data_IF_403484648007
#
_entry.id   IF_403484648007
#
_cell.length_a   1.000
_cell.length_b   1.000
_cell.length_c   1.000
_cell.angle_alpha   90.00
_cell.angle_beta   90.00
_cell.angle_gamma   90.00
#
_symmetry.space_group_name_H-M   'P 1'
#
loop_
_entity.id
_entity.type
_entity.pdbx_description
1 polymer ?
#
# COMPACT_ATOMS: atom_id res chain seq x y z
N UNK A 1 -12.89 -17.72 3.68
CA UNK A 1 -11.48 -17.02 5.10
C UNK A 1 -11.64 -17.89 5.79
N UNK A 2 -9.78 -18.15 5.80
CA UNK A 2 -9.70 -18.66 6.97
C UNK A 2 -8.52 -18.28 8.22
N UNK A 3 -8.34 -19.06 8.74
CA UNK A 3 -7.65 -18.36 10.19
C UNK A 3 -6.45 -19.16 10.75
N UNK A 4 -5.30 -18.23 11.19
CA UNK A 4 -4.49 -19.63 11.54
C UNK A 4 -4.94 -19.37 12.93
N UNK A 5 -5.09 -20.86 13.50
CA UNK A 5 -5.51 -21.24 14.88
C UNK A 5 -4.74 -20.72 16.28
N UNK A 6 -3.10 -20.57 16.00
CA UNK A 6 -2.25 -20.11 16.73
C UNK A 6 -2.15 -18.90 17.44
N UNK A 7 -2.56 -17.67 16.04
CA UNK A 7 -1.86 -16.51 15.83
C UNK A 7 -3.30 -15.55 15.40
N UNK A 8 -4.87 -15.77 15.68
CA UNK A 8 -5.63 -15.21 14.97
C UNK A 8 -6.22 -13.43 15.31
N UNK A 9 -4.91 -13.18 16.12
CA UNK A 9 -4.88 -11.34 16.07
C UNK A 9 -3.97 -10.84 14.69
N UNK A 10 -3.27 -12.04 14.17
CA UNK A 10 -2.19 -11.56 13.38
C UNK A 10 -2.76 -11.45 11.83
N UNK A 11 -3.28 -12.50 11.02
CA UNK A 11 -3.46 -12.34 10.05
C UNK A 11 -4.75 -13.19 9.83
N UNK A 12 -5.43 -13.02 8.58
CA UNK A 12 -6.66 -13.69 7.76
C UNK A 12 -6.91 -13.88 6.57
N UNK A 13 -6.71 -14.54 6.34
CA UNK A 13 -7.19 -14.98 4.68
C UNK A 13 -8.23 -14.65 4.16
N UNK A 14 -8.26 -13.95 3.15
CA UNK A 14 -9.38 -13.48 2.17
C UNK A 14 -9.43 -14.62 0.69
N UNK A 15 -10.77 -14.28 0.20
CA UNK A 15 -10.78 -14.99 -1.20
C UNK A 15 -11.04 -14.02 -2.15
N UNK A 16 -9.94 -13.28 -2.21
CA UNK A 16 -9.62 -12.44 -3.51
C UNK A 16 -8.26 -12.09 -3.61
N UNK A 17 -7.67 -12.48 -4.53
CA UNK A 17 -6.66 -12.70 -5.09
C UNK A 17 -6.21 -11.36 -6.26
N UNK A 18 -4.61 -11.72 -6.65
CA UNK A 18 -4.50 -11.48 -7.92
C UNK A 18 -5.67 -10.79 -9.06
N UNK A 19 -6.00 -12.27 -9.74
CA UNK A 19 -7.18 -12.89 -10.30
C UNK A 19 -8.55 -11.30 -10.15
N UNK A 20 -8.84 -10.28 -9.14
CA UNK A 20 -9.35 -9.66 -8.80
C UNK A 20 -8.89 -8.08 -8.58
N UNK A 21 -8.03 -8.34 -8.92
CA UNK A 21 -6.55 -7.31 -9.06
C UNK A 21 -6.11 -6.90 -8.02
N UNK A 22 -5.98 -7.57 -6.43
CA UNK A 22 -5.64 -7.29 -5.45
C UNK A 22 -3.95 -6.95 -5.46
N UNK A 23 -3.70 -6.29 -5.28
CA UNK A 23 -2.50 -6.39 -4.74
C UNK A 23 -1.71 -5.77 -3.85
N UNK A 24 0.00 -5.77 -3.48
CA UNK A 24 0.46 -5.92 -2.05
C UNK A 24 0.15 -4.57 -1.61
N UNK A 25 0.04 -4.64 -0.32
CA UNK A 25 -0.07 -3.34 0.47
C UNK A 25 -1.55 -2.60 0.39
N UNK A 26 -2.99 -2.60 -0.33
CA UNK A 26 -3.69 -2.79 -0.52
C UNK A 26 -4.77 -2.55 1.02
N UNK A 27 -5.14 -1.57 1.23
CA UNK A 27 -5.63 -1.44 2.51
C UNK A 27 -7.06 -2.36 2.70
N UNK A 28 -7.17 -2.73 3.43
CA UNK A 28 -8.45 -3.48 3.94
C UNK A 28 -9.01 -2.91 5.21
N UNK A 29 -10.51 -2.75 4.45
CA UNK A 29 -11.95 -2.07 5.46
C UNK A 29 -12.47 -3.22 5.55
N UNK A 30 -13.56 -3.24 7.23
CA UNK A 30 -14.29 -3.81 7.31
C UNK A 30 -15.69 -2.53 7.55
N UNK A 31 -16.51 -3.45 8.16
CA UNK A 31 -17.66 -2.58 7.86
C UNK A 31 -17.95 -3.16 9.64
N UNK A 32 -18.69 -1.92 10.56
CA UNK A 32 -19.19 -2.07 12.12
C UNK A 32 -20.56 -1.31 11.92
N UNK A 33 -21.28 -2.06 12.01
CA UNK A 33 -22.88 -1.28 11.86
C UNK A 33 -22.66 -0.51 10.47
N UNK A 34 -23.00 0.77 10.83
CA UNK A 34 -22.92 2.00 9.81
C UNK A 34 -21.48 2.79 9.58
N UNK A 35 -20.07 2.22 10.42
CA UNK A 35 -19.07 2.61 10.20
C UNK A 35 -17.94 1.95 9.49
N UNK A 36 -17.62 2.48 8.45
CA UNK A 36 -16.43 1.69 7.83
C UNK A 36 -15.27 1.74 8.77
N UNK A 37 -14.77 0.44 9.07
CA UNK A 37 -13.52 0.26 10.53
C UNK A 37 -12.24 -0.31 9.58
N UNK A 38 -11.10 0.48 9.63
CA UNK A 38 -9.65 -0.21 9.26
C UNK A 38 -9.48 -1.45 9.93
N UNK A 39 -8.86 -2.25 9.03
CA UNK A 39 -8.47 -3.47 9.44
C UNK A 39 -7.14 -4.09 9.37
N UNK A 40 -6.32 -3.49 8.22
CA UNK A 40 -5.32 -4.09 8.04
C UNK A 40 -4.98 -3.84 6.43
N UNK A 41 -3.89 -4.28 5.96
CA UNK A 41 -3.21 -4.05 4.42
C UNK A 41 -2.99 -5.63 4.02
N UNK A 42 -3.09 -5.44 2.92
CA UNK A 42 -2.52 -6.97 2.27
C UNK A 42 -0.95 -7.36 2.12
N UNK A 43 -0.61 -8.39 2.65
CA UNK A 43 1.34 -9.25 2.70
C UNK A 43 1.20 -9.88 2.23
N UNK A 44 0.42 -10.50 1.57
CA UNK A 44 0.36 -11.69 0.52
C UNK A 44 -0.58 -11.75 -0.74
N UNK A 45 -0.32 -12.21 -1.76
CA UNK A 45 -1.13 -12.00 -2.96
C UNK A 45 -0.79 -13.86 -3.63
N UNK A 46 -1.86 -14.16 -3.67
CA UNK A 46 -2.26 -15.71 -4.58
C UNK A 46 -3.24 -15.20 -5.78
N UNK A 47 -3.45 -16.13 -6.37
CA UNK A 47 -4.62 -16.02 -7.46
C UNK A 47 -5.65 -15.98 -7.46
N UNK A 48 -6.50 -16.70 -6.40
CA UNK A 48 -7.43 -16.23 -6.16
C UNK A 48 -7.66 -16.27 -4.46
N UNK A 49 -6.82 -15.48 -3.91
CA UNK A 49 -6.51 -15.56 -2.54
C UNK A 49 -5.42 -14.71 -1.72
N UNK A 50 -5.78 -13.44 -1.28
CA UNK A 50 -4.63 -13.42 -0.32
C UNK A 50 -4.44 -13.21 1.44
N UNK A 51 -3.37 -12.58 1.73
CA UNK A 51 -3.58 -12.80 3.48
C UNK A 51 -3.21 -11.24 3.80
N UNK A 52 -4.32 -10.96 4.78
CA UNK A 52 -4.46 -9.92 5.31
C UNK A 52 -3.87 -9.71 6.68
N UNK A 53 -2.37 -8.68 6.62
CA UNK A 53 -1.74 -8.43 7.93
C UNK A 53 -2.94 -7.40 8.49
N UNK A 54 -3.23 -7.79 9.76
CA UNK A 54 -4.40 -6.72 10.96
C UNK A 54 -3.43 -5.98 11.71
N UNK A 55 -4.16 -4.82 11.73
CA UNK A 55 -4.07 -3.90 12.48
C UNK A 55 -3.73 -3.99 14.27
N UNK A 56 -3.70 -5.03 14.21
CA UNK A 56 -3.70 -5.83 15.48
C UNK A 56 -1.67 -6.31 16.14
N UNK A 57 -1.51 -6.22 15.24
CA UNK A 57 -0.31 -7.14 15.10
C UNK A 57 0.95 -6.06 14.83
N UNK A 58 2.22 -6.63 15.85
CA UNK A 58 3.17 -5.96 16.10
C UNK A 58 3.92 -5.12 15.04
N UNK A 59 3.81 -5.98 13.58
CA UNK A 59 4.70 -5.80 12.54
C UNK A 59 3.52 -4.92 11.37
N UNK A 60 2.40 -4.43 12.25
CA UNK A 60 1.52 -3.54 11.43
C UNK A 60 1.63 -1.81 12.32
N UNK A 61 1.44 -1.14 11.59
CA UNK A 61 1.40 0.28 11.88
C UNK A 61 0.65 1.62 10.84
N UNK A 62 0.01 2.61 11.22
CA UNK A 62 -0.39 2.91 10.40
C UNK A 62 -0.77 4.43 11.06
N UNK A 63 -0.54 5.13 10.28
CA UNK A 63 -0.57 7.20 10.67
C UNK A 63 -2.10 7.32 11.06
N UNK A 64 -2.01 7.72 12.22
CA UNK A 64 -3.59 7.81 12.67
C UNK A 64 -3.37 9.51 13.56
N UNK A 65 -4.60 9.90 13.88
CA UNK A 65 -4.82 11.17 14.33
C UNK A 65 -5.93 11.00 15.22
N UNK A 66 -6.02 12.08 16.67
CA UNK A 66 -7.43 11.51 17.48
C UNK A 66 -8.36 12.90 16.94
N UNK A 67 -9.66 12.92 16.68
CA UNK A 67 -10.51 13.08 16.47
C UNK A 67 -10.95 15.17 17.30
N UNK A 68 -10.17 14.74 18.86
CA UNK A 68 -10.08 16.21 19.97
C UNK A 68 -8.78 16.86 19.55
N UNK A 69 -7.72 16.55 18.54
CA UNK A 69 -7.19 17.47 18.44
C UNK A 69 -5.93 17.16 17.15
N UNK A 70 -5.78 17.77 16.04
CA UNK A 70 -4.73 17.33 14.71
C UNK A 70 -3.24 17.14 15.37
N UNK A 71 -3.17 16.04 16.23
CA UNK A 71 -2.57 15.34 16.61
C UNK A 71 -2.36 14.36 15.76
N UNK A 72 -0.94 13.91 15.18
CA UNK A 72 -1.05 12.66 14.43
C UNK A 72 0.17 12.26 15.25
N UNK A 73 -0.34 10.91 14.99
CA UNK A 73 1.13 9.74 15.95
C UNK A 73 0.50 8.22 15.35
N UNK A 74 1.68 7.11 15.59
CA UNK A 74 1.95 6.10 14.71
C UNK A 74 0.88 4.95 15.58
N UNK A 75 -0.03 4.47 15.25
CA UNK A 75 -0.71 3.29 15.80
C UNK A 75 -0.12 2.07 15.30
N UNK A 76 0.32 1.04 16.35
CA UNK A 76 0.84 0.01 16.05
C UNK A 76 0.59 -0.85 16.75
N UNK A 77 0.12 -2.11 16.28
CA UNK A 77 -0.49 -3.31 17.10
C UNK A 77 0.70 -4.05 18.33
N UNK A 78 0.10 -4.27 19.31
CA UNK A 78 0.46 -5.14 20.76
C UNK A 78 0.75 -6.32 20.64
N UNK A 79 0.58 -7.13 19.78
CA UNK A 79 0.50 -8.70 19.64
C UNK A 79 -0.82 -9.28 20.57
N UNK A 80 -1.96 -8.09 20.51
CA UNK A 80 -3.13 -8.29 21.22
C UNK A 80 -4.03 -7.95 21.05
N UNK A 81 -5.61 -7.64 22.00
CA UNK A 81 -6.56 -6.84 21.23
C UNK A 81 -6.58 -5.44 21.00
N UNK A 82 -5.45 -4.91 21.91
CA UNK A 82 -4.96 -3.41 22.00
C UNK A 82 -4.22 -3.01 20.82
N UNK A 83 -4.23 -2.06 20.77
CA UNK A 83 -3.00 -1.16 19.42
C UNK A 83 -2.75 0.03 20.31
N UNK A 84 -1.44 0.76 20.38
CA UNK A 84 -0.68 1.65 20.79
C UNK A 84 -0.42 2.64 19.49
N UNK A 85 -0.97 4.00 20.34
CA UNK A 85 -0.40 4.84 19.62
C UNK A 85 0.82 5.79 19.85
N UNK A 86 1.77 6.12 19.18
CA UNK A 86 2.95 6.52 19.48
C UNK A 86 3.22 7.94 18.87
N UNK A 87 4.13 8.78 19.78
CA UNK A 87 4.70 10.04 18.91
C UNK A 87 3.18 10.78 19.00
N UNK A 88 3.05 10.63 19.82
CA UNK A 88 2.16 11.81 19.78
C UNK A 88 3.12 12.75 20.75
N UNK A 89 2.32 14.25 20.59
CA UNK A 89 3.23 15.02 21.11
C UNK A 89 2.84 15.74 22.63
N UNK A 90 3.65 15.40 23.55
CA UNK A 90 3.04 15.86 25.13
C UNK A 90 2.57 16.68 25.69
N UNK A 91 2.49 17.85 24.45
CA UNK A 91 2.13 18.88 25.43
C UNK A 91 0.53 18.77 25.12
N UNK A 92 -0.46 18.36 24.13
CA UNK A 92 -1.63 18.15 23.63
C UNK A 92 -2.55 17.37 24.65
N UNK A 93 -3.65 17.69 24.63
CA UNK A 93 -4.81 17.11 25.51
C UNK A 93 -5.43 15.93 24.79
N UNK A 94 -5.28 14.87 25.57
CA UNK A 94 -5.64 13.37 25.10
C UNK A 94 -6.79 13.17 26.45
N UNK A 95 -7.57 13.05 26.16
CA UNK A 95 -9.28 12.83 26.21
C UNK A 95 -9.33 10.85 26.55
N UNK A 96 -9.81 10.33 27.97
CA UNK A 96 -10.56 9.13 27.67
C UNK A 96 -11.47 8.88 26.41
N UNK A 97 -11.44 7.94 25.50
CA UNK A 97 -12.76 7.56 24.76
C UNK A 97 -12.88 8.56 23.50
N UNK A 98 -11.44 9.31 23.32
CA UNK A 98 -11.51 10.00 21.74
C UNK A 98 -11.38 8.97 20.81
N UNK A 99 -12.05 9.44 19.56
CA UNK A 99 -12.16 8.96 18.60
C UNK A 99 -11.12 8.72 17.56
N UNK A 100 -10.10 7.64 17.26
CA UNK A 100 -8.98 7.26 16.57
C UNK A 100 -9.65 7.12 14.85
N UNK A 101 -8.96 7.97 13.80
CA UNK A 101 -8.85 8.04 12.76
C UNK A 101 -7.83 7.97 11.87
N UNK A 102 -7.54 7.15 10.63
CA UNK A 102 -6.68 7.16 9.85
C UNK A 102 -6.49 8.70 9.18
N UNK A 103 -4.63 8.47 9.34
CA UNK A 103 -4.14 9.95 9.36
C UNK A 103 -3.97 10.52 7.41
N UNK A 104 -4.43 11.07 6.88
CA UNK A 104 -4.26 11.63 5.41
C UNK A 104 -3.24 11.31 5.10
N UNK A 105 -1.68 11.91 5.79
CA UNK A 105 -0.78 11.80 5.28
C UNK A 105 -0.38 10.12 5.60
N UNK A 106 -1.42 9.11 5.74
CA UNK A 106 -1.23 7.76 5.83
C UNK A 106 -0.87 7.22 3.91
N UNK A 107 0.42 6.65 3.93
CA UNK A 107 0.67 6.31 1.96
C UNK A 107 -0.55 4.93 2.05
N UNK A 108 -0.82 4.21 2.92
CA UNK A 108 -1.14 2.51 2.95
C UNK A 108 -2.88 2.88 2.64
N UNK A 109 -3.77 4.01 3.58
CA UNK A 109 -4.56 3.61 4.00
C UNK A 109 -5.65 4.98 3.47
N UNK A 110 -6.80 5.04 2.82
CA UNK A 110 -6.96 6.52 2.53
C UNK A 110 -7.74 7.22 4.21
N UNK A 111 -7.39 8.33 4.22
CA UNK A 111 -8.20 9.42 5.22
C UNK A 111 -9.47 9.06 5.94
N UNK A 112 -9.72 9.54 6.68
CA UNK A 112 -11.10 9.49 7.52
C UNK A 112 -11.37 8.32 8.09
N UNK A 113 -11.14 6.87 8.03
CA UNK A 113 -11.52 5.59 8.34
C UNK A 113 -11.58 5.71 9.95
N UNK A 114 -12.25 5.00 10.30
CA UNK A 114 -12.72 4.75 12.21
C UNK A 114 -11.25 3.66 12.64
N UNK A 115 -10.57 3.80 13.27
CA UNK A 115 -9.62 2.88 14.14
C UNK A 115 -10.24 2.25 15.25
N UNK A 116 -9.83 2.95 16.02
CA UNK A 116 -10.33 2.57 17.09
C UNK A 116 -10.75 4.21 18.20
N UNK A 117 -10.46 4.22 19.86
CA UNK A 117 -10.83 4.42 20.41
C UNK A 117 -9.93 4.47 21.72
N UNK A 118 -9.50 5.64 22.08
CA UNK A 118 -8.57 5.93 23.49
C UNK A 118 -9.25 5.09 24.40
N UNK A 119 -8.76 3.87 24.37
CA UNK A 119 -9.13 3.12 26.18
C UNK A 119 -8.10 3.79 27.05
N UNK A 120 -7.01 4.19 27.20
CA UNK A 120 -5.99 4.80 27.97
C UNK A 120 -4.86 5.48 27.63
N UNK A 121 -4.67 6.75 28.34
CA UNK A 121 -3.61 7.92 28.25
C UNK A 121 -2.67 7.25 29.46
N UNK A 122 -1.38 6.90 28.86
CA UNK A 122 0.11 6.26 29.40
C UNK A 122 0.00 8.30 30.44
N UNK A 123 0.67 8.10 31.68
CA UNK A 123 1.02 8.76 32.70
C UNK A 123 1.96 9.66 31.56
N UNK A 124 1.96 11.08 31.61
CA UNK A 124 3.10 11.93 31.15
C UNK A 124 4.15 11.87 31.18
N UNK A 125 5.61 11.58 30.67
CA UNK A 125 6.69 11.58 31.38
C UNK A 125 7.41 13.08 30.74
N UNK A 126 7.30 13.94 32.08
CA UNK A 126 8.05 15.25 31.53
C UNK A 126 9.55 15.19 31.04
N UNK A 127 9.99 14.02 31.38
CA UNK A 127 11.66 14.27 30.31
C UNK A 127 11.50 13.59 28.75
N UNK A 128 9.81 13.34 28.48
CA UNK A 128 9.69 13.20 27.21
C UNK A 128 9.27 13.93 26.21
N UNK A 129 9.62 14.18 24.76
CA UNK A 129 8.48 15.48 23.85
C UNK A 129 7.75 14.56 23.36
N UNK A 130 7.48 13.33 23.72
CA UNK A 130 6.35 12.35 23.04
C UNK A 130 5.65 11.55 24.34
N UNK A 131 4.27 11.38 24.27
CA UNK A 131 3.14 10.63 24.74
C UNK A 131 2.78 9.52 24.02
N UNK A 132 2.31 8.33 24.37
CA UNK A 132 1.81 7.01 23.86
C UNK A 132 0.30 7.05 24.42
N UNK A 133 -0.77 7.00 23.91
CA UNK A 133 -1.80 6.14 24.42
C UNK A 133 -2.33 4.76 24.04
N UNK A 134 -3.03 4.18 24.45
CA UNK A 134 -3.96 2.57 24.35
C UNK A 134 -5.11 3.02 23.10
N UNK A 135 -5.15 2.18 22.55
CA UNK A 135 -6.64 2.26 21.75
C UNK A 135 -6.77 1.08 21.85
N UNK A 136 -8.04 0.96 22.23
CA UNK A 136 -9.23 0.27 22.05
C UNK A 136 -9.56 -0.04 19.98
N UNK A 137 -9.45 -1.40 19.45
CA UNK A 137 -9.97 -1.12 17.80
C UNK A 137 -11.61 -0.98 17.70
N UNK A 138 -11.98 -0.35 17.01
CA UNK A 138 -13.32 -0.31 16.96
C UNK A 138 -13.79 -2.12 16.51
N UNK A 139 -12.86 -2.73 15.65
CA UNK A 139 -13.55 -4.09 14.88
C UNK A 139 -12.34 -4.55 16.02
N UNK A 140 -13.25 -5.86 16.42
CA UNK A 140 -12.97 -7.51 17.05
C UNK A 140 -12.86 -8.18 15.57
N UNK A 141 -11.58 -8.95 15.76
CA UNK A 141 -10.47 -9.78 14.42
C UNK A 141 -12.04 -10.75 14.65
N UNK A 142 -12.65 -11.33 15.73
CA UNK A 142 -13.63 -12.34 16.00
C UNK A 142 -14.71 -12.41 14.75
N UNK A 143 -15.31 -11.04 15.15
CA UNK A 143 -16.65 -10.41 14.54
C UNK A 143 -16.77 -10.20 13.07
N UNK A 144 -15.47 -9.66 12.08
CA UNK A 144 -15.14 -10.10 10.94
C UNK A 144 -15.69 -10.68 9.90
N UNK A 145 -16.43 -10.52 9.26
CA UNK A 145 -17.75 -11.98 8.30
C UNK A 145 -16.92 -11.41 6.84
N UNK A 146 -16.92 -10.17 6.25
CA UNK A 146 -16.72 -9.73 5.27
C UNK A 146 -15.76 -8.31 5.52
N UNK A 147 -15.14 -8.41 4.14
CA UNK A 147 -13.88 -7.05 4.15
C UNK A 147 -14.25 -7.15 2.83
N UNK A 148 -13.43 -5.49 2.61
CA UNK A 148 -13.75 -4.66 1.36
C UNK A 148 -12.16 -4.19 1.19
N UNK A 149 -11.63 -4.79 -0.16
CA UNK A 149 -10.25 -4.90 -0.61
C UNK A 149 -10.09 -3.04 -1.20
N UNK A 150 -9.47 -2.29 -0.81
CA UNK A 150 -9.63 -0.98 -1.93
C UNK A 150 -8.44 -1.23 -2.99
N UNK A 151 -8.62 -2.04 -4.17
CA UNK A 151 -7.55 -2.31 -5.17
C UNK A 151 -7.48 -0.80 -5.83
N UNK A 152 -6.40 -0.76 -6.77
CA UNK A 152 -5.77 0.44 -7.29
C UNK A 152 -5.60 1.38 -6.80
N UNK A 153 -5.51 2.29 -5.35
CA UNK A 153 -5.56 3.34 -4.80
C UNK A 153 -3.90 3.81 -5.19
N UNK A 154 -3.97 5.08 -6.10
CA UNK A 154 -2.30 5.41 -6.26
C UNK A 154 -1.86 6.05 -5.37
N UNK A 155 -1.06 5.13 -4.56
CA UNK A 155 -0.31 5.47 -3.48
C UNK A 155 0.18 7.25 -3.28
N UNK A 156 -0.31 7.91 -2.40
CA UNK A 156 0.47 9.43 -2.68
C UNK A 156 2.04 9.51 -3.25
N UNK A 157 2.56 9.94 -4.26
CA UNK A 157 3.89 10.30 -4.54
C UNK A 157 4.15 8.69 -5.79
N UNK A 158 3.27 8.09 -5.77
CA UNK A 158 3.82 7.29 -6.90
C UNK A 158 3.56 7.33 -8.23
N UNK A 159 4.56 8.04 -9.00
CA UNK A 159 4.14 8.39 -9.95
C UNK A 159 3.20 7.55 -10.89
N UNK A 160 2.30 7.51 -11.87
CA UNK A 160 1.66 6.75 -12.62
C UNK A 160 2.52 5.27 -13.27
N UNK A 161 1.87 4.24 -13.08
CA UNK A 161 2.55 3.13 -13.38
C UNK A 161 1.97 3.19 -15.24
N UNK A 162 3.58 3.78 -15.40
CA UNK A 162 3.34 4.24 -17.14
C UNK A 162 3.19 2.27 -17.64
N UNK A 163 1.74 2.23 -18.39
CA UNK A 163 1.52 1.57 -18.81
C UNK A 163 2.58 0.92 -19.64
N UNK A 164 2.84 -0.52 -19.84
CA UNK A 164 4.26 -0.85 -20.88
C UNK A 164 3.27 -0.30 -22.21
N UNK A 165 4.04 0.55 -22.73
CA UNK A 165 4.13 1.58 -23.71
C UNK A 165 3.20 -0.13 -24.99
N UNK A 166 2.22 -0.16 -25.36
CA UNK A 166 2.19 -1.23 -26.50
C UNK A 166 2.97 -1.00 -28.06
N UNK A 167 3.87 -1.83 -27.94
CA UNK A 167 5.01 -2.06 -28.46
C UNK A 167 4.29 -1.55 -29.56
N UNK A 168 4.93 -0.18 -29.87
CA UNK A 168 4.78 0.55 -31.76
C UNK A 168 5.16 -0.59 -32.35
N UNK A 169 4.15 -1.41 -33.47
CA UNK A 169 4.35 -2.16 -34.90
C UNK A 169 5.07 -1.15 -35.38
N UNK A 170 6.55 -1.35 -35.64
CA UNK A 170 6.80 -0.27 -36.29
C UNK A 170 6.57 -0.11 -37.37
N UNK A 171 5.95 0.90 -38.02
CA UNK A 171 5.27 1.03 -39.56
C UNK A 171 6.32 0.98 -40.70
N UNK A 172 5.91 -0.26 -41.47
CA UNK A 172 6.78 -0.89 -42.74
C UNK A 172 7.24 0.49 -43.10
N UNK A 173 8.78 0.83 -43.18
CA UNK A 173 9.26 1.72 -44.06
C UNK A 173 9.48 1.53 -45.45
N UNK A 174 8.48 2.32 -46.83
CA UNK A 174 8.58 2.21 -47.88
C UNK A 174 10.03 2.05 -48.55
N UNK A 175 9.79 0.81 -49.35
CA UNK A 175 11.32 0.45 -49.65
C UNK A 175 11.42 1.90 -50.85
N UNK A 176 13.19 2.46 -50.64
CA UNK A 176 12.98 3.52 -52.10
C UNK A 176 13.09 2.61 -53.33
N UNK A 177 12.79 3.04 -54.23
CA UNK A 177 12.64 2.53 -55.92
C UNK A 177 14.11 2.61 -56.32
N UNK A 178 14.57 1.23 -57.13
CA UNK A 178 16.14 1.52 -57.35
C UNK A 178 16.36 2.70 -58.45
N UNK A 179 17.23 3.46 -58.21
CA UNK A 179 18.04 4.45 -58.92
C UNK A 179 18.66 3.80 -60.42
N UNK A 180 19.04 4.26 -61.48
CA UNK A 180 19.12 3.77 -62.86
C UNK A 180 20.77 3.76 -62.57
N UNK A 181 21.13 2.26 -63.49
CA UNK A 181 22.48 1.85 -63.54
C UNK A 181 23.39 2.80 -64.16
N UNK A 182 24.73 3.24 -63.70
CA UNK A 182 26.06 3.99 -64.56
C UNK A 182 26.49 3.10 -65.32
N UNK A 183 26.63 2.69 -66.88
CA UNK A 183 27.63 2.53 -67.72
C UNK A 183 28.93 1.98 -67.63
N UNK A 184 29.40 1.06 -68.02
CA UNK A 184 30.79 0.73 -67.46
C UNK A 184 31.85 1.74 -68.31
N UNK A 185 32.99 2.39 -68.28
CA UNK A 185 34.03 2.93 -68.70
C UNK A 185 35.18 1.74 -69.02
N UNK A 186 35.43 1.48 -70.01
CA UNK A 186 36.79 0.63 -70.18
C UNK A 186 37.99 0.51 -69.18
N UNK A 187 38.47 -0.67 -68.74
CA UNK A 187 40.24 -0.61 -68.67
C UNK A 187 40.30 -0.39 -69.65
N UNK A 188 42.59 -0.47 -69.39
CA UNK A 188 42.98 -0.87 -70.11
C UNK A 188 44.21 -1.59 -69.37
N UNK A 189 44.19 -3.04 -70.00
CA UNK A 189 45.17 -3.49 -70.13
C UNK A 189 47.06 -3.55 -70.15
N UNK A 190 47.93 -4.72 -69.67
CA UNK A 190 48.85 -4.43 -69.37
C UNK A 190 49.61 -4.53 -70.32
N UNK A 191 50.93 -3.86 -69.91
CA UNK A 191 52.01 -4.36 -70.65
C UNK A 191 53.43 -4.26 -69.89
N UNK A 192 54.21 -5.39 -70.18
CA UNK A 192 54.73 -6.23 -69.54
C UNK A 192 56.49 -5.75 -70.07
N UNK A 193 57.46 -6.06 -69.25
CA UNK A 193 58.71 -6.89 -69.52
C UNK A 193 59.57 -5.89 -70.76
N UNK A 194 61.08 -5.50 -69.46
CA UNK A 194 62.64 -6.29 -70.25
C UNK A 194 63.05 -4.60 -70.46
N UNK A 195 64.64 -4.40 -69.99
CA UNK A 195 66.19 -4.55 -70.27
C UNK A 195 65.89 -2.30 -69.69
#
# INVERSE_FOLDING_TARGET
MERDPLHWYRSVSVDAGADKGVSLNDPVLGRKGDAVVTVGRVVEVRANASTVLLLTDERSAVAAYLSSGTLEGLAQGLDGPHLRMNYLNSEAHIVANDTVYTSPTSATFPPDVLIGRVAKVYPRDPFLAFQAVEIDPALDATSLQEVLILCGLPLPGAAPRLAPARAAVPARVPTPAPAPTPTPTPSPAPEDEAL
#
